data_IF_866357254372
#
_entry.id   IF_866357254372
#
_cell.length_a   1.000
_cell.length_b   1.000
_cell.length_c   1.000
_cell.angle_alpha   90.00
_cell.angle_beta   90.00
_cell.angle_gamma   90.00
#
_symmetry.space_group_name_H-M   'P 1'
#
loop_
_entity.id
_entity.type
_entity.pdbx_description
1 polymer ?
#
# COMPACT_ATOMS: atom_id res chain seq x y z
N UNK A 1 -39.23 -5.25 14.18
CA UNK A 1 -38.85 -4.67 13.56
C UNK A 1 -37.43 -5.33 14.19
N UNK A 2 -36.67 -6.34 14.21
CA UNK A 2 -35.27 -5.59 14.35
C UNK A 2 -34.77 -5.53 13.42
N UNK A 3 -33.83 -3.95 13.75
CA UNK A 3 -33.17 -3.62 12.67
C UNK A 3 -32.26 -4.61 12.49
N UNK A 4 -31.33 -4.55 11.74
CA UNK A 4 -29.79 -5.62 11.69
C UNK A 4 -28.74 -4.85 11.59
N UNK A 5 -28.40 -4.86 12.93
CA UNK A 5 -27.50 -4.03 13.66
C UNK A 5 -25.71 -4.25 12.59
N UNK A 6 -25.62 -3.29 11.98
CA UNK A 6 -24.97 -3.12 10.95
C UNK A 6 -23.86 -3.54 11.87
N UNK A 7 -22.99 -4.46 10.92
CA UNK A 7 -21.56 -5.58 12.11
C UNK A 7 -20.59 -4.45 11.40
N UNK A 8 -20.19 -3.20 12.11
CA UNK A 8 -19.09 -2.60 11.64
C UNK A 8 -17.95 -3.73 12.21
N UNK A 9 -17.08 -3.84 10.90
CA UNK A 9 -16.20 -4.46 10.91
C UNK A 9 -14.86 -3.24 11.54
N UNK A 10 -14.73 -2.81 12.90
CA UNK A 10 -13.69 -1.61 13.24
C UNK A 10 -12.22 -2.41 12.43
N UNK A 11 -11.69 -1.84 11.52
CA UNK A 11 -10.51 -2.05 10.95
C UNK A 11 -9.43 -1.61 12.35
N UNK A 12 -9.03 -1.80 12.92
CA UNK A 12 -7.53 -1.28 14.11
C UNK A 12 -6.66 -1.69 13.22
N UNK A 13 -6.00 -1.38 11.98
CA UNK A 13 -4.78 -0.76 11.78
C UNK A 13 -3.88 -0.13 12.78
N UNK A 14 -3.39 -0.22 13.80
CA UNK A 14 -2.30 0.07 14.59
C UNK A 14 -0.78 0.48 13.45
N UNK A 15 -0.77 1.12 12.51
CA UNK A 15 0.09 0.77 11.73
C UNK A 15 1.45 1.57 12.47
N UNK A 16 2.17 0.55 13.62
CA UNK A 16 3.50 0.98 14.09
C UNK A 16 4.11 1.68 12.76
N UNK A 17 5.46 2.49 12.68
CA UNK A 17 5.63 3.11 11.65
C UNK A 17 7.07 2.62 11.82
N UNK A 18 7.20 0.98 11.52
CA UNK A 18 8.93 0.25 11.71
C UNK A 18 9.53 0.77 10.75
N UNK A 19 9.61 1.91 10.04
CA UNK A 19 10.73 2.39 9.16
C UNK A 19 10.77 1.79 7.69
N UNK A 20 11.61 1.82 6.81
CA UNK A 20 11.36 2.10 5.17
C UNK A 20 12.02 0.49 5.05
N UNK A 21 12.67 0.05 5.55
CA UNK A 21 13.04 -1.19 5.23
C UNK A 21 12.39 -2.79 5.01
N UNK A 22 11.72 -2.91 5.36
CA UNK A 22 10.71 -4.03 4.56
C UNK A 22 10.66 -3.30 3.13
N UNK A 23 9.67 -2.38 3.12
CA UNK A 23 9.73 -1.59 1.81
C UNK A 23 10.87 -1.27 0.74
N UNK A 24 12.07 -1.34 1.39
CA UNK A 24 12.93 -1.06 0.18
C UNK A 24 13.98 -2.85 0.30
N UNK A 25 14.06 -3.57 0.98
CA UNK A 25 14.17 -5.11 0.55
C UNK A 25 12.67 -5.75 -0.41
N UNK A 26 11.97 -5.40 -0.58
CA UNK A 26 10.72 -5.76 -1.11
C UNK A 26 11.44 -4.86 -2.69
N UNK A 27 11.66 -3.90 -2.59
CA UNK A 27 11.64 -3.09 -3.39
C UNK A 27 12.66 -3.61 -4.70
N UNK A 28 13.96 -3.95 -3.86
CA UNK A 28 15.16 -4.66 -4.24
C UNK A 28 14.88 -5.96 -5.28
N UNK A 29 13.91 -6.63 -4.43
CA UNK A 29 13.65 -7.89 -4.85
C UNK A 29 12.51 -7.94 -6.24
N UNK A 30 11.90 -6.83 -6.16
CA UNK A 30 10.88 -6.38 -7.77
C UNK A 30 11.42 -5.97 -8.38
N UNK A 31 12.56 -4.63 -8.16
CA UNK A 31 12.87 -3.82 -8.78
C UNK A 31 14.55 -3.88 -9.20
N UNK A 32 15.20 -4.80 -8.83
CA UNK A 32 16.79 -5.10 -9.00
C UNK A 32 17.39 -3.96 -9.77
N UNK A 33 17.01 -3.61 -10.96
CA UNK A 33 18.11 -2.77 -11.88
C UNK A 33 17.46 -0.86 -11.44
N UNK A 34 16.78 -0.60 -10.44
CA UNK A 34 16.54 0.72 -10.42
C UNK A 34 16.62 0.60 -8.97
N UNK A 35 17.49 0.87 -8.11
CA UNK A 35 17.41 1.20 -7.01
C UNK A 35 18.33 2.80 -6.64
N UNK A 36 18.46 3.46 -7.51
CA UNK A 36 19.63 4.85 -7.32
C UNK A 36 18.81 5.50 -6.60
N UNK A 37 17.16 5.89 -6.63
CA UNK A 37 16.28 6.30 -5.30
C UNK A 37 16.33 5.64 -4.21
N UNK A 38 16.83 4.60 -3.73
CA UNK A 38 17.19 3.84 -2.41
C UNK A 38 18.48 5.04 -1.43
N UNK A 39 19.10 5.90 -2.39
CA UNK A 39 20.27 6.28 -1.83
C UNK A 39 20.36 6.80 0.16
N UNK A 40 18.99 7.29 -0.08
CA UNK A 40 18.73 8.12 0.92
C UNK A 40 16.71 7.85 1.27
N UNK A 41 16.40 8.02 2.56
CA UNK A 41 15.29 8.47 2.55
C UNK A 41 14.19 9.41 2.12
N UNK A 42 15.30 10.46 1.86
CA UNK A 42 14.51 11.51 1.15
C UNK A 42 14.22 11.15 -0.22
N UNK A 43 15.38 10.81 -0.87
CA UNK A 43 15.54 9.82 -2.07
C UNK A 43 14.17 9.25 -2.95
N UNK A 44 14.34 8.29 -1.85
CA UNK A 44 13.12 7.25 -1.62
C UNK A 44 11.81 7.74 -2.05
N UNK A 45 11.15 8.96 -0.65
CA UNK A 45 10.56 9.54 -0.48
C UNK A 45 10.15 10.16 -1.76
N UNK A 46 10.67 11.02 -2.31
CA UNK A 46 11.05 11.79 -3.73
C UNK A 46 10.51 11.15 -4.91
N UNK A 47 11.06 9.82 -5.02
CA UNK A 47 10.56 8.69 -6.03
C UNK A 47 9.36 8.43 -5.87
N UNK A 48 8.92 7.80 -4.33
CA UNK A 48 7.39 7.65 -4.12
C UNK A 48 6.28 8.39 -4.43
N UNK A 49 6.67 10.08 -4.25
CA UNK A 49 5.92 11.32 -4.81
C UNK A 49 5.98 11.32 -6.45
N UNK A 50 6.85 10.73 -6.98
CA UNK A 50 6.76 10.91 -8.46
C UNK A 50 5.92 10.05 -8.85
N UNK A 51 5.89 8.75 -8.48
CA UNK A 51 4.88 7.75 -8.74
C UNK A 51 3.14 8.44 -8.53
N UNK A 52 3.30 9.30 -7.81
CA UNK A 52 1.62 9.52 -7.67
C UNK A 52 0.55 10.12 -8.11
N UNK A 53 1.45 10.49 -9.48
CA UNK A 53 0.79 10.93 -10.83
C UNK A 53 0.63 10.24 -11.68
N UNK A 54 1.37 9.23 -11.85
CA UNK A 54 1.51 8.33 -12.67
C UNK A 54 0.84 6.98 -12.46
N UNK A 55 0.57 6.52 -11.02
CA UNK A 55 -0.20 5.63 -10.45
C UNK A 55 -1.19 5.69 -9.21
N UNK A 56 -2.31 5.63 -9.90
CA UNK A 56 -3.77 5.98 -8.90
C UNK A 56 -4.09 4.74 -8.41
N UNK A 57 -3.02 3.68 -7.29
CA UNK A 57 -3.80 2.16 -6.62
C UNK A 57 -5.40 2.83 -6.90
N UNK A 58 -5.70 1.45 -7.72
CA UNK A 58 -6.80 1.33 -7.42
C UNK A 58 -7.08 -0.05 -5.85
N UNK A 59 -7.55 -0.11 -5.46
CA UNK A 59 -8.13 -0.73 -4.70
C UNK A 59 -8.84 -1.97 -4.72
N UNK A 60 -8.37 -2.77 -5.42
CA UNK A 60 -9.33 -4.09 -5.83
C UNK A 60 -10.25 -4.85 -4.20
N UNK A 61 -11.91 -4.93 -4.08
CA UNK A 61 -12.38 -5.68 -2.85
C UNK A 61 -12.29 -7.07 -3.82
N UNK A 62 -12.59 -8.04 -2.64
CA UNK A 62 -12.78 -9.16 -3.01
C UNK A 62 -13.96 -9.41 -4.17
N UNK A 63 -14.84 -8.52 -4.17
CA UNK A 63 -15.90 -8.71 -5.17
C UNK A 63 -15.16 -8.13 -6.67
N UNK A 64 -14.33 -7.29 -6.28
CA UNK A 64 -14.06 -6.80 -7.69
C UNK A 64 -12.82 -8.00 -8.41
N UNK A 65 -12.66 -9.10 -7.82
CA UNK A 65 -11.51 -9.93 -7.72
C UNK A 65 -12.37 -11.37 -7.95
N UNK A 66 -13.39 -11.15 -7.81
CA UNK A 66 -13.75 -12.64 -7.77
C UNK A 66 -15.39 -12.59 -8.03
N UNK A 67 -15.83 -11.92 -8.83
CA UNK A 67 -16.94 -11.35 -9.18
C UNK A 67 -18.45 -12.03 -8.37
N UNK A 68 -18.08 -12.16 -7.65
CA UNK A 68 -19.37 -12.74 -6.48
C UNK A 68 -20.36 -10.80 -6.48
N UNK A 69 -21.61 -11.81 -6.06
CA UNK A 69 -22.73 -10.25 -6.05
C UNK A 69 -22.60 -10.02 -4.49
#
# INVERSE_FOLDING_TARGET
LEGEAEKVVYSRSQVSFAGTKALGDALKLFMPKSTEFMSSDSELWNFLCSLKHEFSPVILRSKDVYGYS
#
